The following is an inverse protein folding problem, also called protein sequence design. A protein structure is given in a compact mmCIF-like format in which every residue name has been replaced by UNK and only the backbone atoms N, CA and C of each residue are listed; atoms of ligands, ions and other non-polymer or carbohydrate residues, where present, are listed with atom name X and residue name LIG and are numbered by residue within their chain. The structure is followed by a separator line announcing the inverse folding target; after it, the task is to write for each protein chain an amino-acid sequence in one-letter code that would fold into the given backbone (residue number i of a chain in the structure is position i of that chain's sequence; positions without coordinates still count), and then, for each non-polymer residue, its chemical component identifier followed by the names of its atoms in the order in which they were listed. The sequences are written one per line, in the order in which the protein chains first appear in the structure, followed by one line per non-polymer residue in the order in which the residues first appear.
data_IF_923304081063
#
_entry.id   IF_923304081063
#
_cell.length_a   1.000
_cell.length_b   1.000
_cell.length_c   1.000
_cell.angle_alpha   90.00
_cell.angle_beta   90.00
_cell.angle_gamma   90.00
#
_symmetry.space_group_name_H-M   'P 1'
#
loop_
_entity.id
_entity.type
_entity.pdbx_description
1 polymer ?
#
# COMPACT_ATOMS: atom_id res chain seq x y z
N UNK A 1 0.66 -6.10 16.61
CA UNK A 1 0.59 -4.67 16.78
C UNK A 1 -0.35 -4.56 18.30
N UNK A 2 0.71 -3.42 19.01
CA UNK A 2 -0.12 -2.90 19.97
C UNK A 2 -1.55 -1.81 19.41
N UNK A 3 -2.54 -2.11 19.38
CA UNK A 3 -3.41 -1.06 19.04
C UNK A 3 -3.33 -0.06 19.94
N UNK A 4 -3.13 0.94 19.89
CA UNK A 4 -2.97 2.68 20.90
C UNK A 4 -4.67 2.49 20.71
N UNK A 5 -5.30 3.64 21.68
CA UNK A 5 -6.21 4.02 21.85
C UNK A 5 -6.78 5.12 20.69
N UNK A 6 -7.55 4.53 19.33
CA UNK A 6 -8.41 5.35 18.80
C UNK A 6 -9.34 6.25 19.09
N UNK A 7 -8.88 7.55 19.14
CA UNK A 7 -9.29 8.62 19.40
C UNK A 7 -10.97 9.38 18.35
N UNK A 8 -10.50 9.27 17.76
CA UNK A 8 -11.90 9.27 16.43
C UNK A 8 -12.25 8.00 15.38
N UNK A 9 -13.54 8.24 14.85
CA UNK A 9 -13.34 6.73 13.93
C UNK A 9 -12.85 7.32 12.46
N UNK A 10 -12.46 8.29 12.36
CA UNK A 10 -11.20 8.30 10.78
C UNK A 10 -10.26 7.62 11.61
N UNK A 11 -9.34 8.07 12.80
CA UNK A 11 -8.05 7.55 12.97
C UNK A 11 -8.29 6.18 12.78
N UNK A 12 -9.10 5.37 13.67
CA UNK A 12 -9.70 3.72 13.19
C UNK A 12 -9.22 3.22 11.60
N UNK A 13 -10.49 4.09 10.91
CA UNK A 13 -10.01 3.10 9.81
C UNK A 13 -9.30 3.52 8.95
N UNK A 14 -8.33 4.75 8.92
CA UNK A 14 -6.86 5.11 8.44
C UNK A 14 -6.13 3.87 9.60
N UNK A 15 -5.97 3.58 10.30
CA UNK A 15 -4.83 2.30 10.55
C UNK A 15 -4.88 1.27 9.91
N UNK A 16 -6.24 0.64 10.15
CA UNK A 16 -7.01 -0.62 9.14
C UNK A 16 -6.65 0.10 7.88
N UNK A 17 -6.62 0.25 7.17
CA UNK A 17 -6.12 1.13 5.97
C UNK A 17 -4.22 0.80 5.80
N UNK A 18 -3.95 1.64 6.77
CA UNK A 18 -2.23 1.10 6.90
C UNK A 18 -2.40 -0.20 6.94
N UNK A 19 -2.55 -1.00 8.03
CA UNK A 19 -2.00 -2.90 8.41
C UNK A 19 -2.69 -3.21 7.11
N UNK A 20 -3.78 -2.95 6.84
CA UNK A 20 -4.28 -4.29 4.89
C UNK A 20 -2.99 -3.38 4.06
N UNK A 21 -2.25 -2.24 4.15
CA UNK A 21 -1.59 -1.90 3.08
C UNK A 21 -0.08 -2.53 3.24
N UNK A 22 0.02 -2.76 4.42
CA UNK A 22 1.30 -3.43 5.00
C UNK A 22 0.97 -4.84 4.04
N UNK A 23 0.05 -5.63 4.57
CA UNK A 23 -0.02 -7.10 4.00
C UNK A 23 -0.16 -7.52 2.47
N UNK A 24 -1.42 -6.43 1.53
CA UNK A 24 -0.94 -6.16 0.41
C UNK A 24 0.18 -5.69 -0.63
N UNK A 25 0.83 -4.97 0.31
CA UNK A 25 2.43 -4.38 -0.33
C UNK A 25 3.58 -5.23 -0.23
N UNK A 26 3.09 -5.94 1.34
CA UNK A 26 4.93 -6.85 1.77
C UNK A 26 5.68 -5.43 2.23
N UNK A 27 5.63 -3.88 2.13
CA UNK A 27 6.52 -2.83 2.99
C UNK A 27 5.25 -1.96 4.33
N UNK A 28 6.56 -2.77 5.46
CA UNK A 28 5.54 -2.08 6.87
C UNK A 28 5.19 -0.39 6.63
N UNK A 29 4.06 -0.68 7.60
CA UNK A 29 3.45 0.49 7.83
C UNK A 29 4.54 1.76 7.84
N UNK A 30 5.72 1.19 8.59
CA UNK A 30 6.67 2.48 8.66
C UNK A 30 7.25 3.02 7.34
N UNK A 31 7.52 2.09 6.62
CA UNK A 31 7.99 2.31 4.89
C UNK A 31 7.00 3.20 4.06
N UNK A 32 5.81 2.86 4.40
CA UNK A 32 4.82 3.22 3.46
C UNK A 32 4.70 4.45 4.13
N UNK A 33 4.40 4.88 5.28
CA UNK A 33 4.89 6.34 6.50
C UNK A 33 5.78 7.13 5.62
N UNK A 34 6.74 6.84 5.49
CA UNK A 34 8.20 7.44 4.60
C UNK A 34 7.99 8.11 3.83
N UNK A 35 7.09 7.24 2.73
CA UNK A 35 6.44 7.65 1.49
C UNK A 35 6.02 9.44 1.44
N UNK A 36 5.12 9.75 2.86
CA UNK A 36 4.53 10.85 3.18
C UNK A 36 3.06 11.04 1.89
N UNK A 37 3.11 10.02 1.50
CA UNK A 37 1.68 9.10 0.83
C UNK A 37 0.20 8.31 1.34
N UNK A 38 0.63 7.94 2.55
CA UNK A 38 -0.28 7.54 3.00
C UNK A 38 -1.75 7.82 3.82
N UNK A 39 -1.32 9.66 4.17
CA UNK A 39 -2.79 10.24 4.41
C UNK A 39 -3.77 10.28 3.15
N UNK A 40 -2.68 10.45 1.78
CA UNK A 40 -3.44 11.85 0.90
C UNK A 40 -3.58 10.09 0.38
N UNK A 41 -3.12 9.41 -0.08
CA UNK A 41 -4.14 7.67 -0.80
C UNK A 41 -5.35 7.32 0.28
N UNK A 42 -4.87 7.61 1.46
CA UNK A 42 -6.45 7.00 2.10
C UNK A 42 -7.72 8.08 2.21
N UNK A 43 -7.31 9.33 2.07
CA UNK A 43 -8.52 10.62 1.55
C UNK A 43 -8.12 10.39 -0.15
N UNK A 44 -7.66 9.73 -0.73
CA UNK A 44 -7.98 10.25 -2.67
C UNK A 44 -9.20 9.03 -2.50
N UNK A 45 -9.06 8.01 -1.81
CA UNK A 45 -9.52 6.42 -1.94
C UNK A 45 -11.44 6.90 -1.59
N UNK A 46 -11.23 7.60 -0.55
CA UNK A 46 -12.49 8.16 0.23
C UNK A 46 -13.27 8.80 -0.35
N UNK A 47 -12.62 9.84 -2.15
CA UNK A 47 -13.45 10.65 -2.71
C UNK A 47 -13.58 10.00 -3.62
N UNK A 48 -12.93 9.00 -4.53
CA UNK A 48 -12.86 8.10 -5.84
C UNK A 48 -14.31 7.42 -5.40
N UNK A 49 -14.31 6.84 -4.80
CA UNK A 49 -15.63 5.77 -4.26
C UNK A 49 -16.41 5.86 -2.83
N UNK A 50 -17.61 5.53 -3.42
CA UNK A 50 -18.47 5.27 -2.49
C UNK A 50 -18.10 5.22 -0.89
N UNK A 51 -18.54 5.67 0.08
CA UNK A 51 -17.90 6.03 1.29
C UNK A 51 -18.15 4.28 2.23
N UNK A 52 -19.58 3.89 1.84
CA UNK A 52 -19.63 2.79 2.14
C UNK A 52 -19.37 1.61 2.03
N UNK A 53 -18.87 1.48 0.83
CA UNK A 53 -17.99 0.79 -0.23
C UNK A 53 -16.43 0.69 0.46
N UNK A 54 -16.04 1.75 0.29
CA UNK A 54 -14.51 1.69 1.37
C UNK A 54 -14.69 1.05 2.54
N UNK A 55 -15.93 1.76 3.54
CA UNK A 55 -15.75 1.17 4.70
C UNK A 55 -16.06 -0.33 5.14
N UNK A 56 -17.08 -0.62 3.65
CA UNK A 56 -16.85 -2.50 3.72
C UNK A 56 -15.56 -3.24 3.52
N UNK A 57 -14.91 -2.71 2.40
CA UNK A 57 -13.89 -2.95 2.18
C UNK A 57 -12.25 -3.19 3.65
N UNK A 58 -12.46 -1.81 4.31
CA UNK A 58 -11.93 -1.56 5.89
C UNK A 58 -12.46 -2.78 6.85
N UNK A 59 -13.69 -2.56 7.10
CA UNK A 59 -14.70 -3.78 8.10
C UNK A 59 -14.01 -5.14 7.65
N UNK A 60 -13.95 -5.39 6.45
CA UNK A 60 -13.38 -6.73 5.87
C UNK A 60 -12.04 -7.10 6.19
N UNK A 61 -11.83 -5.78 6.05
CA UNK A 61 -9.70 -5.83 5.99
C UNK A 61 -9.87 -5.91 7.50
N UNK A 62 -9.97 -5.65 8.21
CA UNK A 62 -9.99 -5.55 9.93
C UNK A 62 -10.28 -7.21 10.51
N UNK A 63 -11.81 -7.49 9.77
CA UNK A 63 -11.66 -8.81 10.46
C UNK A 63 -10.81 -9.96 9.87
N UNK A 64 -10.12 -9.64 9.10
CA UNK A 64 -9.00 -10.77 8.69
C UNK A 64 -7.76 -10.52 9.32
N UNK A 65 -7.09 -9.59 9.54
CA UNK A 65 -6.35 -8.83 10.56
C UNK A 65 -6.29 -9.53 11.98
N UNK A 66 -7.87 -9.30 12.61
CA UNK A 66 -7.95 -9.20 14.13
C UNK A 66 -8.18 -11.32 13.78
N UNK A 67 -8.77 -12.00 13.34
CA UNK A 67 -8.89 -13.29 13.12
C UNK A 67 -7.82 -13.88 12.85
N UNK A 68 -6.45 -13.48 12.24
CA UNK A 68 -5.37 -14.26 11.93
C UNK A 68 -4.73 -14.31 12.93
N UNK A 69 -4.11 -15.46 13.35
CA UNK A 69 -2.98 -15.71 14.41
C UNK A 69 -1.43 -15.91 14.19
N UNK A 70 -1.52 -16.54 13.14
CA UNK A 70 0.04 -16.45 12.35
C UNK A 70 0.24 -15.58 11.19
N UNK A 71 1.51 -15.29 10.36
CA UNK A 71 1.43 -14.77 9.25
C UNK A 71 1.06 -15.35 8.19
N UNK A 72 1.16 -16.86 8.31
CA UNK A 72 0.47 -17.65 7.01
C UNK A 72 -1.09 -17.89 6.98
N UNK A 73 -2.15 -17.61 8.08
CA UNK A 73 -3.19 -17.81 8.35
C UNK A 73 -3.35 -16.30 7.72
N UNK A 74 -2.74 -15.25 7.89
CA UNK A 74 -3.31 -13.87 7.43
C UNK A 74 -3.15 -13.91 6.02
N UNK A 75 -2.09 -14.75 5.48
CA UNK A 75 -2.10 -14.58 3.83
C UNK A 75 -2.61 -15.43 2.91
N UNK A 76 -3.45 -16.56 4.08
CA UNK A 76 -4.56 -17.25 2.91
C UNK A 76 -5.71 -16.23 3.22
N UNK A 77 -6.48 -15.82 4.75
CA UNK A 77 -7.28 -14.95 4.73
C UNK A 77 -7.59 -13.75 3.77
N UNK A 78 -6.33 -12.98 3.47
CA UNK A 78 -5.91 -12.13 2.65
C UNK A 78 -6.76 -12.93 1.27
N UNK A 79 -6.13 -13.68 0.83
CA UNK A 79 -6.38 -14.29 -0.80
C UNK A 79 -7.55 -15.08 -0.20
N UNK A 80 -8.38 -15.31 0.12
CA UNK A 80 -9.67 -15.69 0.22
C UNK A 80 -10.61 -14.50 0.29
N UNK A 81 -10.76 -13.66 1.22
CA UNK A 81 -11.74 -12.91 1.56
C UNK A 81 -11.41 -11.73 0.85
N UNK A 82 -10.35 -11.40 0.65
CA UNK A 82 -9.94 -9.78 0.13
C UNK A 82 -9.64 -9.84 -1.28
N UNK A 83 -9.07 -10.58 -2.34
CA UNK A 83 -8.34 -10.72 -3.18
C UNK A 83 -9.34 -11.88 -4.16
N UNK A 84 -10.14 -13.09 -3.54
CA UNK A 84 -10.95 -13.79 -4.31
C UNK A 84 -12.26 -13.47 -4.00
N UNK A 85 -12.53 -12.68 -3.84
CA UNK A 85 -14.12 -11.61 -3.05
C UNK A 85 -14.43 -10.74 -4.25
N UNK A 86 -15.25 -10.78 -4.97
CA UNK A 86 -15.45 -9.85 -5.80
C UNK A 86 -16.10 -8.61 -5.12
N UNK A 87 -16.51 -8.63 -4.06
CA UNK A 87 -16.71 -6.75 -3.28
C UNK A 87 -15.68 -6.15 -3.09
N UNK A 88 -14.62 -6.90 -3.08
CA UNK A 88 -13.30 -6.04 -2.20
C UNK A 88 -11.87 -6.11 -3.24
N UNK A 89 -12.20 -6.78 -4.15
CA UNK A 89 -10.92 -7.20 -5.18
C UNK A 89 -10.32 -6.43 -6.06
N UNK A 90 -11.52 -5.33 -6.38
CA UNK A 90 -11.18 -3.95 -7.28
C UNK A 90 -10.42 -3.09 -6.27
N UNK A 91 -10.57 -2.91 -5.29
CA UNK A 91 -9.84 -2.24 -4.19
C UNK A 91 -8.82 -2.74 -3.86
N UNK A 92 -9.15 -3.76 -3.60
CA UNK A 92 -7.83 -4.25 -3.13
C UNK A 92 -6.09 -4.01 -4.36
N UNK A 93 -6.52 -4.56 -5.52
CA UNK A 93 -5.91 -4.05 -6.39
C UNK A 93 -5.74 -2.67 -6.74
N UNK A 94 -6.67 -2.07 -6.65
CA UNK A 94 -6.49 -0.42 -6.56
C UNK A 94 -5.24 0.38 -5.77
N UNK A 95 -5.49 -0.19 -4.21
CA UNK A 95 -4.72 0.09 -2.89
C UNK A 95 -3.33 -0.54 -3.56
N UNK A 96 -3.02 -1.65 -4.20
CA UNK A 96 -2.03 -1.92 -4.65
C UNK A 96 -1.19 -1.04 -5.55
N UNK A 97 -2.17 -0.98 -6.96
CA UNK A 97 -1.73 0.02 -7.57
C UNK A 97 -1.59 1.35 -7.12
N UNK A 98 -1.97 1.43 -6.33
CA UNK A 98 -1.90 2.92 -5.89
C UNK A 98 -0.28 3.24 -5.08
N UNK A 99 0.17 2.29 -4.39
CA UNK A 99 1.23 1.92 -3.69
C UNK A 99 2.17 1.84 -4.42
N UNK A 100 2.44 1.00 -5.55
CA UNK A 100 3.25 0.52 -6.24
C UNK A 100 3.45 1.83 -7.03
N UNK A 101 2.77 1.82 -8.09
CA UNK A 101 2.24 2.79 -9.35
C UNK A 101 2.30 4.62 -9.22
N UNK A 102 1.70 5.02 -7.86
CA UNK A 102 1.69 5.89 -7.67
C UNK A 102 -0.07 6.60 -8.25
N UNK A 103 -0.95 5.67 -9.04
CA UNK A 103 -1.45 6.00 -9.84
C UNK A 103 -2.75 5.23 -9.88
N UNK A 104 -3.96 6.31 -9.98
CA UNK A 104 -5.31 5.79 -10.10
C UNK A 104 -6.53 6.04 -11.11
N UNK A 105 -6.68 5.26 -12.00
CA UNK A 105 -7.07 4.91 -13.46
C UNK A 105 -5.73 5.13 -14.41
N UNK A 106 -4.80 4.92 -13.99
CA UNK A 106 -3.85 5.46 -15.07
C UNK A 106 -3.00 7.14 -14.64
N UNK A 107 -4.02 7.67 -13.96
CA UNK A 107 -3.32 9.09 -13.99
C UNK A 107 -2.50 9.16 -12.28
N UNK A 108 -1.26 9.66 -12.10
CA UNK A 108 -0.91 9.84 -10.95
C UNK A 108 -1.94 10.94 -10.03
N UNK A 109 -1.96 10.30 -8.64
CA UNK A 109 -2.27 10.99 -7.52
C UNK A 109 -1.87 12.40 -7.46
N UNK A 110 -0.63 12.60 -6.95
CA UNK A 110 -0.08 13.86 -7.06
C UNK A 110 1.42 14.04 -7.59
N UNK A 111 2.11 14.87 -7.65
CA UNK A 111 3.92 15.10 -7.88
C UNK A 111 4.31 14.14 -7.49
N UNK A 112 4.15 13.53 -6.13
CA UNK A 112 5.22 12.89 -4.99
C UNK A 112 4.88 11.44 -5.32
N UNK A 113 3.67 10.92 -5.94
CA UNK A 113 3.34 9.62 -6.04
C UNK A 113 4.06 8.88 -7.08
N UNK A 114 4.20 9.63 -7.88
CA UNK A 114 5.10 9.28 -9.08
C UNK A 114 6.53 8.99 -8.57
N UNK A 115 7.65 9.98 -7.60
CA UNK A 115 8.68 9.78 -6.88
C UNK A 115 8.74 9.18 -5.57
N UNK A 116 7.29 8.60 -5.09
CA UNK A 116 7.71 7.13 -4.00
C UNK A 116 7.07 6.38 -4.13
N UNK A 117 6.79 6.01 -5.30
CA UNK A 117 6.08 4.66 -5.49
C UNK A 117 7.22 3.60 -5.41
N UNK A 118 6.73 2.52 -4.61
CA UNK A 118 6.91 1.09 -4.36
C UNK A 118 7.81 0.31 -5.64
N UNK A 119 7.66 0.59 -6.85
CA UNK A 119 8.27 0.15 -7.60
C UNK A 119 9.29 0.39 -7.78
N UNK A 120 10.26 2.10 -7.62
CA UNK A 120 11.06 1.52 -7.44
C UNK A 120 12.26 1.12 -6.56
N UNK A 121 11.52 1.25 -5.89
CA UNK A 121 12.93 0.10 -4.39
C UNK A 121 12.80 -0.87 -4.46
N UNK A 122 11.32 -1.60 -5.03
CA UNK A 122 11.18 -2.82 -5.51
C UNK A 122 12.16 -3.46 -6.48
N UNK A 123 12.57 -2.35 -7.78
CA UNK A 123 13.58 -2.51 -8.80
C UNK A 123 14.80 -2.11 -8.27
N UNK A 124 15.23 -1.68 -6.93
CA UNK A 124 16.29 -1.41 -6.57
C UNK A 124 16.69 0.04 -7.42
N UNK A 125 15.81 0.76 -8.17
CA UNK A 125 16.11 1.75 -8.85
C UNK A 125 15.94 3.47 -8.21
N UNK A 126 15.61 4.45 -8.71
CA UNK A 126 15.29 5.78 -8.69
C UNK A 126 14.20 6.30 -9.51
N UNK A 127 13.53 6.99 -9.57
CA UNK A 127 12.26 7.57 -10.17
C UNK A 127 13.23 8.84 -10.91
N UNK A 128 13.05 8.25 -12.37
CA UNK A 128 13.96 9.19 -13.40
C UNK A 128 13.43 10.78 -13.74
N UNK A 129 14.30 11.66 -13.65
CA UNK A 129 14.10 12.97 -13.75
C UNK A 129 13.85 13.69 -12.47
N UNK A 130 13.30 12.66 -11.30
CA UNK A 130 12.95 13.39 -10.08
C UNK A 130 14.06 12.94 -8.74
N UNK A 131 14.90 12.24 -8.92
CA UNK A 131 16.02 11.72 -7.50
C UNK A 131 17.03 11.00 -9.08
N UNK A 132 17.64 11.97 -8.81
CA UNK A 132 18.86 11.13 -10.02
C UNK A 132 20.24 10.45 -9.41
N UNK A 133 20.51 9.34 -9.58
CA UNK A 133 21.71 8.72 -9.13
C UNK A 133 22.74 9.65 -8.90
N UNK A 134 23.79 8.82 -7.72
CA UNK A 134 25.01 9.94 -8.02
C UNK A 134 25.91 9.78 -9.13
N UNK A 135 27.19 10.58 -9.88
CA UNK A 135 28.06 10.45 -11.11
C UNK A 135 28.43 9.55 -10.93
N UNK A 136 28.74 8.18 -12.07
CA UNK A 136 28.87 6.97 -11.90
C UNK A 136 28.50 6.17 -11.63
N UNK A 137 26.77 6.20 -11.19
CA UNK A 137 26.57 4.73 -10.69
C UNK A 137 26.34 3.99 -11.24
N UNK A 138 26.37 4.03 -12.74
CA UNK A 138 26.58 2.96 -13.95
C UNK A 138 27.74 2.42 -14.19
N UNK A 139 28.76 2.85 -13.14
CA UNK A 139 30.06 2.20 -13.77
C UNK A 139 30.43 0.78 -13.32
N UNK A 140 29.46 0.52 -11.89
CA UNK A 140 29.81 -0.78 -11.18
C UNK A 140 28.51 -1.62 -11.71
N UNK A 141 28.95 -2.80 -12.20
CA UNK A 141 28.02 -4.00 -12.53
C UNK A 141 27.05 -4.44 -11.32
N UNK A 142 25.57 -4.46 -11.57
CA UNK A 142 24.80 -5.01 -10.53
C UNK A 142 25.07 -6.22 -10.20
N UNK A 143 24.59 -6.07 -8.76
CA UNK A 143 24.71 -7.63 -8.37
C UNK A 143 23.80 -8.25 -9.14
N UNK A 144 24.00 -9.21 -9.33
CA UNK A 144 22.54 -10.30 -9.74
C UNK A 144 22.79 -11.73 -8.32
N UNK A 145 21.82 -11.66 -7.75
CA UNK A 145 21.90 -13.10 -6.58
C UNK A 145 22.07 -14.41 -7.07
N UNK A 146 22.15 -14.76 -7.99
CA UNK A 146 22.59 -15.79 -8.93
C UNK A 146 24.59 -16.19 -10.10
N UNK A 147 25.15 -15.15 -9.18
CA UNK A 147 26.27 -15.66 -9.31
C UNK A 147 27.24 -16.27 -8.18
#
# INVERSE_FOLDING_TARGET
MIINKILNVDDYYYDVFMAISESLTGFSVNELQSTGLAEIYYKYILNQIETATFIEFLNISKNVLENSASQDQLKIAITAEIIANPATHEIAQSVITLWYMGTWEGAYVNDRSYKEGLIWTVMHAHPPGAKQPGFKSWETKPVNSNS
#
